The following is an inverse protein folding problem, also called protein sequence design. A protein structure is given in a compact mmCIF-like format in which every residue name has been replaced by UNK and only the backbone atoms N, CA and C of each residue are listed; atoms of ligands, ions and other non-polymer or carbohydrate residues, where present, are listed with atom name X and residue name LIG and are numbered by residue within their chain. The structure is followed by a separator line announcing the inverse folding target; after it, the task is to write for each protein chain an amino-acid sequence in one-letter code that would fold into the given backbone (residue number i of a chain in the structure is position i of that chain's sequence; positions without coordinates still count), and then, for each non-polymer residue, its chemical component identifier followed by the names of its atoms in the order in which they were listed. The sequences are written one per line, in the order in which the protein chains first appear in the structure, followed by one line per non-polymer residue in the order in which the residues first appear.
data_IF_619879828768
#
_entry.id   IF_619879828768
#
_cell.length_a   1.000
_cell.length_b   1.000
_cell.length_c   1.000
_cell.angle_alpha   90.00
_cell.angle_beta   90.00
_cell.angle_gamma   90.00
#
_symmetry.space_group_name_H-M   'P 1'
#
loop_
_entity.id
_entity.type
_entity.pdbx_description
1 polymer ?
#
# COMPACT_ATOMS: atom_id res chain seq x y z
N UNK A 1 -35.56 -13.41 3.26
CA UNK A 1 -35.62 -12.13 2.41
C UNK A 1 -36.64 -12.30 1.63
N UNK A 2 -37.62 -10.87 1.95
CA UNK A 2 -38.86 -10.47 1.56
C UNK A 2 -38.90 -9.21 0.84
N UNK A 3 -39.70 -9.45 -0.71
CA UNK A 3 -39.24 -8.19 -1.75
C UNK A 3 -40.74 -7.89 -1.78
N UNK A 4 -41.00 -6.63 -1.92
CA UNK A 4 -42.52 -6.29 -2.28
C UNK A 4 -42.09 -4.92 -3.89
N UNK A 5 -43.39 -4.96 -4.26
CA UNK A 5 -43.37 -4.47 -5.24
C UNK A 5 -45.05 -3.87 -5.65
N UNK A 6 -45.67 -2.42 -5.02
CA UNK A 6 -46.87 -2.04 -4.93
C UNK A 6 -46.78 -0.84 -5.75
N UNK A 7 -46.15 -0.41 -6.18
CA UNK A 7 -45.91 1.26 -7.14
C UNK A 7 -46.45 1.19 -8.39
N UNK A 8 -47.21 0.31 -9.25
CA UNK A 8 -47.77 0.57 -10.32
C UNK A 8 -49.80 -0.06 -9.77
N UNK A 9 -50.32 0.20 -10.86
CA UNK A 9 -51.36 0.19 -10.47
C UNK A 9 -51.83 -1.47 -11.15
N UNK A 10 -50.80 -2.08 -12.22
CA UNK A 10 -50.91 -3.20 -12.47
C UNK A 10 -50.32 -3.93 -12.10
N UNK A 11 -50.55 -5.25 -11.51
CA UNK A 11 -50.00 -6.69 -11.09
C UNK A 11 -49.11 -7.41 -11.47
N UNK A 12 -49.09 -7.20 -12.73
CA UNK A 12 -47.86 -7.82 -14.17
C UNK A 12 -47.03 -6.53 -13.69
N UNK A 13 -47.07 -5.85 -13.55
CA UNK A 13 -45.77 -4.82 -13.59
C UNK A 13 -45.17 -4.80 -12.22
N UNK A 14 -45.75 -4.96 -11.31
CA UNK A 14 -45.53 -5.06 -9.68
C UNK A 14 -44.41 -6.48 -9.77
N UNK A 15 -45.20 -7.51 -9.86
CA UNK A 15 -44.38 -8.87 -10.30
C UNK A 15 -43.43 -8.54 -10.85
N UNK A 16 -43.43 -8.08 -12.44
CA UNK A 16 -42.36 -7.63 -12.89
C UNK A 16 -40.70 -6.71 -12.30
N UNK A 17 -41.39 -5.76 -11.54
CA UNK A 17 -40.36 -4.79 -10.59
C UNK A 17 -39.68 -5.95 -9.61
N UNK A 18 -40.95 -6.88 -8.91
CA UNK A 18 -40.04 -7.62 -8.04
C UNK A 18 -39.28 -8.48 -8.70
N UNK A 19 -39.79 -9.03 -9.50
CA UNK A 19 -38.68 -9.89 -10.35
C UNK A 19 -37.28 -9.37 -10.12
N UNK A 20 -36.93 -8.26 -11.07
CA UNK A 20 -36.15 -7.43 -11.22
C UNK A 20 -35.26 -6.87 -9.77
N UNK A 21 -35.86 -6.16 -9.18
CA UNK A 21 -35.15 -5.94 -7.99
C UNK A 21 -34.79 -7.55 -7.20
N UNK A 22 -35.34 -8.76 -7.65
CA UNK A 22 -34.94 -9.60 -6.39
C UNK A 22 -33.75 -10.05 -7.41
N UNK A 23 -33.90 -10.19 -8.81
CA UNK A 23 -32.17 -10.46 -9.26
C UNK A 23 -31.16 -9.53 -9.00
N UNK A 24 -31.45 -7.97 -9.13
CA UNK A 24 -30.32 -7.51 -8.71
C UNK A 24 -30.04 -8.14 -7.54
N UNK A 25 -31.01 -8.18 -6.35
CA UNK A 25 -29.97 -8.47 -4.99
C UNK A 25 -29.31 -9.87 -5.11
N UNK A 26 -29.56 -10.93 -5.88
CA UNK A 26 -29.34 -12.11 -6.07
C UNK A 26 -27.69 -12.49 -6.61
N UNK A 27 -27.55 -10.72 -7.95
CA UNK A 27 -26.47 -10.53 -8.36
C UNK A 27 -25.37 -10.17 -7.65
N UNK A 28 -25.89 -9.29 -6.80
CA UNK A 28 -24.77 -8.49 -5.87
C UNK A 28 -24.41 -9.55 -5.24
N UNK A 29 -25.06 -10.34 -4.59
CA UNK A 29 -24.88 -11.12 -2.84
C UNK A 29 -24.25 -12.20 -3.73
N UNK A 30 -24.48 -12.89 -5.11
CA UNK A 30 -23.55 -13.93 -5.62
C UNK A 30 -22.19 -13.49 -6.27
N UNK A 31 -21.92 -12.03 -6.48
CA UNK A 31 -20.78 -11.58 -6.95
C UNK A 31 -19.66 -11.94 -6.51
N UNK A 32 -18.34 -12.25 -7.66
CA UNK A 32 -17.30 -12.66 -6.70
C UNK A 32 -16.48 -11.79 -6.22
N UNK A 33 -16.18 -12.43 -4.83
CA UNK A 33 -15.28 -10.94 -4.36
C UNK A 33 -14.38 -10.07 -5.06
N UNK A 34 -13.98 -9.26 -5.08
CA UNK A 34 -12.83 -8.48 -5.92
C UNK A 34 -11.54 -8.69 -5.80
N UNK A 35 -10.95 -8.67 -6.74
CA UNK A 35 -9.88 -9.59 -6.96
C UNK A 35 -9.04 -9.14 -6.06
N UNK A 36 -7.97 -10.15 -5.47
CA UNK A 36 -7.00 -10.02 -4.16
C UNK A 36 -6.69 -9.00 -5.05
N UNK A 37 -6.10 -7.94 -3.60
CA UNK A 37 -4.41 -6.72 -4.23
C UNK A 37 -3.23 -7.29 -4.14
N UNK A 38 -2.39 -7.84 -4.94
CA UNK A 38 -1.09 -8.01 -5.12
C UNK A 38 -0.48 -6.80 -4.35
N UNK A 39 0.54 -6.69 -3.69
CA UNK A 39 1.39 -5.93 -2.99
C UNK A 39 2.53 -5.44 -3.97
N UNK A 40 3.00 -4.65 -4.16
CA UNK A 40 3.37 -3.74 -5.06
C UNK A 40 4.71 -3.72 -4.42
N UNK A 41 5.80 -4.58 -5.25
CA UNK A 41 7.11 -4.64 -4.72
C UNK A 41 7.73 -2.64 -5.12
N UNK A 42 8.28 -2.51 -3.90
CA UNK A 42 8.90 -1.00 -3.82
C UNK A 42 9.72 -0.76 -5.56
N UNK A 43 9.45 0.62 -5.72
CA UNK A 43 9.90 0.76 -7.18
C UNK A 43 11.86 1.24 -7.72
N UNK A 44 11.88 0.70 -8.09
CA UNK A 44 13.62 0.56 -8.76
C UNK A 44 14.05 1.90 -7.93
N UNK A 45 13.93 3.24 -8.40
CA UNK A 45 14.28 4.16 -8.10
C UNK A 45 14.30 4.69 -6.49
N UNK A 46 13.39 3.65 -6.10
CA UNK A 46 13.56 3.96 -4.50
C UNK A 46 14.58 2.82 -3.93
N UNK A 47 14.81 1.82 -4.31
CA UNK A 47 15.70 1.01 -4.05
C UNK A 47 16.93 1.42 -4.25
N UNK A 48 17.41 2.54 -5.46
CA UNK A 48 18.60 3.24 -5.74
C UNK A 48 18.72 4.32 -4.99
N UNK A 49 17.49 5.05 -4.19
CA UNK A 49 18.06 6.01 -3.61
C UNK A 49 18.04 5.50 -1.94
N UNK A 50 17.53 4.83 -2.17
CA UNK A 50 18.29 3.81 -0.14
C UNK A 50 19.54 3.66 -0.13
N UNK A 51 19.84 2.88 -1.42
CA UNK A 51 21.61 3.00 -1.22
C UNK A 51 22.19 3.67 -1.38
N UNK A 52 22.01 4.82 -2.30
CA UNK A 52 22.96 6.06 -2.44
C UNK A 52 23.11 6.64 -1.13
N UNK A 53 21.70 6.92 -0.27
CA UNK A 53 21.78 7.64 0.88
C UNK A 53 22.89 6.50 1.70
N UNK A 54 22.15 5.37 2.05
CA UNK A 54 22.94 4.32 2.42
C UNK A 54 24.66 4.64 2.75
N UNK A 55 25.40 5.43 1.13
CA UNK A 55 26.41 4.90 1.01
C UNK A 55 27.06 6.23 1.83
N UNK A 56 25.79 7.47 1.58
CA UNK A 56 26.60 9.03 2.09
C UNK A 56 26.41 9.19 3.03
N UNK A 57 25.74 8.25 4.13
CA UNK A 57 25.82 8.00 5.72
C UNK A 57 26.90 7.19 6.14
N UNK A 58 27.33 6.46 5.47
CA UNK A 58 28.40 5.71 5.65
C UNK A 58 29.89 6.62 6.19
N UNK A 59 30.04 7.39 4.11
CA UNK A 59 30.94 8.09 3.83
C UNK A 59 31.22 9.33 5.59
N UNK A 60 29.92 10.18 5.63
CA UNK A 60 30.05 10.82 6.41
C UNK A 60 30.12 10.35 7.87
N UNK A 61 29.63 9.17 8.51
CA UNK A 61 30.46 7.81 9.71
C UNK A 61 31.75 8.22 9.57
N UNK A 62 32.52 7.90 8.84
CA UNK A 62 33.91 7.34 8.48
C UNK A 62 34.58 8.62 8.75
N UNK A 63 34.25 9.63 8.44
CA UNK A 63 35.02 11.00 8.29
C UNK A 63 34.78 11.47 9.97
N UNK A 64 33.74 11.30 10.62
CA UNK A 64 33.65 11.30 11.96
C UNK A 64 34.59 10.91 12.92
N UNK A 65 34.55 9.23 12.64
CA UNK A 65 35.65 8.29 13.41
C UNK A 65 36.87 8.56 13.38
N UNK A 66 37.81 9.54 12.54
CA UNK A 66 39.20 9.34 12.36
C UNK A 66 39.88 10.97 12.40
N UNK A 67 39.26 11.61 14.02
CA UNK A 67 39.76 12.33 14.50
C UNK A 67 40.52 11.89 16.12
N UNK A 68 40.74 10.73 15.89
CA UNK A 68 42.10 10.08 17.40
C UNK A 68 43.15 10.25 16.47
N UNK A 69 44.27 10.50 17.85
CA UNK A 69 45.40 10.68 17.43
C UNK A 69 45.96 11.85 16.82
N UNK A 70 46.24 13.44 16.95
CA UNK A 70 47.24 14.21 16.32
C UNK A 70 47.70 15.01 17.60
N UNK A 71 48.51 14.33 18.13
CA UNK A 71 49.59 15.05 19.14
C UNK A 71 50.87 14.38 18.48
N UNK A 72 51.54 14.97 18.35
CA UNK A 72 53.16 14.57 17.94
C UNK A 72 53.63 14.33 19.47
N UNK A 73 54.34 13.29 19.60
CA UNK A 73 55.56 13.00 20.99
C UNK A 73 56.67 13.50 20.58
N UNK A 74 56.59 14.53 20.65
CA UNK A 74 57.98 15.07 20.90
C UNK A 74 58.65 14.75 21.77
N UNK A 75 59.60 13.45 21.69
CA UNK A 75 60.51 12.77 22.84
C UNK A 75 61.70 13.61 22.46
N UNK A 76 62.60 14.72 23.38
CA UNK A 76 63.62 14.65 23.28
C UNK A 76 63.84 13.77 24.29
N UNK A 77 65.33 13.36 24.03
CA UNK A 77 66.31 12.59 24.98
C UNK A 77 67.27 13.59 25.89
N UNK A 78 67.67 13.44 26.95
CA UNK A 78 68.67 14.10 27.96
C UNK A 78 70.71 14.43 26.72
#
# INVERSE_FOLDING_TARGET
MVITAAEQRSQLQNRKAAEERLVEVLKEATAPPPRARRPTRPTKASAERRIKEKKGRGRTKALRGSSSSRYPSTRQSP
#
